data_IF_635721948153
#
_entry.id   IF_635721948153
#
_cell.length_a   1.000
_cell.length_b   1.000
_cell.length_c   1.000
_cell.angle_alpha   90.00
_cell.angle_beta   90.00
_cell.angle_gamma   90.00
#
_symmetry.space_group_name_H-M   'P 1'
#
loop_
_entity.id
_entity.type
_entity.pdbx_description
1 polymer ?
#
# COMPACT_ATOMS: atom_id res chain seq x y z
N UNK A 1 42.21 49.06 -27.76
CA UNK A 1 41.34 48.03 -27.18
C UNK A 1 41.87 47.32 -25.96
N UNK A 2 40.89 47.47 -25.23
CA UNK A 2 41.71 46.33 -23.56
C UNK A 2 41.34 45.18 -24.41
N UNK A 3 42.12 44.21 -23.35
CA UNK A 3 42.06 42.59 -23.77
C UNK A 3 40.91 42.39 -22.93
N UNK A 4 39.99 41.31 -23.48
CA UNK A 4 38.66 40.66 -23.56
C UNK A 4 38.96 40.37 -22.16
N UNK A 5 37.61 40.70 -21.13
CA UNK A 5 37.44 39.87 -19.50
C UNK A 5 37.30 38.26 -19.52
N UNK A 6 37.67 37.76 -18.69
CA UNK A 6 37.82 36.15 -18.15
C UNK A 6 36.42 35.80 -18.20
N UNK A 7 36.19 34.44 -18.84
CA UNK A 7 35.41 33.98 -18.68
C UNK A 7 34.55 33.83 -17.19
N UNK A 8 33.58 33.69 -16.97
CA UNK A 8 33.25 33.12 -15.48
C UNK A 8 33.35 31.81 -15.61
N UNK A 9 33.19 31.41 -14.22
CA UNK A 9 33.41 29.79 -13.70
C UNK A 9 31.94 29.16 -13.82
N UNK A 10 31.38 28.10 -14.29
CA UNK A 10 30.52 27.07 -13.94
C UNK A 10 30.28 27.37 -12.33
N UNK A 11 28.49 27.32 -12.55
CA UNK A 11 28.28 27.06 -11.40
C UNK A 11 28.05 26.26 -11.10
N UNK A 12 27.68 25.73 -9.12
CA UNK A 12 27.62 24.51 -8.58
C UNK A 12 26.83 23.85 -9.09
N UNK A 13 27.01 22.17 -8.95
CA UNK A 13 26.08 21.11 -9.12
C UNK A 13 24.71 22.00 -7.85
N UNK A 14 23.73 21.22 -8.66
CA UNK A 14 22.44 22.04 -7.74
C UNK A 14 21.99 20.92 -6.61
N UNK A 15 21.35 20.56 -5.74
CA UNK A 15 21.10 19.88 -4.28
C UNK A 15 20.70 18.52 -4.72
N UNK A 16 20.59 17.74 -4.47
CA UNK A 16 20.01 16.39 -4.56
C UNK A 16 18.53 16.88 -4.62
N UNK A 17 17.37 16.12 -5.46
CA UNK A 17 16.13 16.55 -5.39
C UNK A 17 14.97 15.69 -3.96
N UNK A 18 14.31 15.94 -3.10
CA UNK A 18 13.72 15.46 -2.27
C UNK A 18 13.58 14.10 -2.53
N UNK A 19 13.43 12.98 -1.60
CA UNK A 19 13.27 11.48 -1.55
C UNK A 19 11.18 11.53 -1.77
N UNK A 20 10.99 10.84 -2.54
CA UNK A 20 9.85 10.43 -2.91
C UNK A 20 8.75 10.00 -2.09
N UNK A 21 7.71 10.12 -1.85
CA UNK A 21 6.55 9.75 -0.76
C UNK A 21 6.78 8.53 -0.51
N UNK A 22 6.57 7.70 0.35
CA UNK A 22 6.25 6.47 0.68
C UNK A 22 4.98 5.38 -0.38
N UNK A 23 5.14 4.52 -0.29
CA UNK A 23 3.70 3.65 -1.72
C UNK A 23 2.75 4.02 -0.99
N UNK A 24 1.48 3.61 -1.41
CA UNK A 24 0.50 2.82 -0.65
C UNK A 24 0.64 1.50 0.27
N UNK A 25 0.23 1.88 1.25
CA UNK A 25 -0.66 0.38 1.82
C UNK A 25 -1.02 -1.12 1.02
N UNK A 26 -0.50 -2.35 1.02
CA UNK A 26 -0.80 -3.07 0.33
C UNK A 26 -2.34 -3.62 0.36
N UNK A 27 -2.58 -4.16 -0.38
CA UNK A 27 -4.13 -5.23 -0.36
C UNK A 27 -4.38 -5.66 1.06
N UNK A 28 -5.79 -5.94 1.10
CA UNK A 28 -6.36 -6.65 2.32
C UNK A 28 -5.58 -8.28 2.38
N UNK A 29 -5.12 -9.06 2.94
CA UNK A 29 -5.07 -10.53 2.82
C UNK A 29 -6.24 -11.23 2.67
N UNK A 30 -5.75 -12.67 2.01
CA UNK A 30 -6.56 -13.86 1.87
C UNK A 30 -7.50 -13.70 2.70
N UNK A 31 -8.62 -14.67 2.57
CA UNK A 31 -9.70 -14.97 3.80
C UNK A 31 -9.06 -16.40 4.20
N UNK A 32 -9.01 -15.90 5.39
CA UNK A 32 -8.58 -17.33 6.17
C UNK A 32 -9.01 -18.75 5.76
N UNK A 33 -8.88 -19.78 6.10
CA UNK A 33 -9.12 -21.22 5.61
C UNK A 33 -10.79 -21.45 6.24
N UNK A 34 -11.24 -22.35 5.69
CA UNK A 34 -12.93 -22.61 6.06
C UNK A 34 -12.79 -23.28 7.74
N UNK A 35 -14.22 -22.70 8.62
CA UNK A 35 -14.20 -23.68 9.93
C UNK A 35 -14.13 -24.82 9.77
N UNK A 36 -13.52 -25.64 10.89
CA UNK A 36 -13.49 -27.18 11.13
C UNK A 36 -14.99 -27.71 11.69
N UNK A 37 -15.10 -28.78 10.30
CA UNK A 37 -16.80 -29.54 10.58
C UNK A 37 -16.37 -30.31 11.98
N UNK A 38 -17.39 -29.98 12.81
CA UNK A 38 -17.64 -31.29 14.03
C UNK A 38 -18.46 -32.20 12.81
N UNK A 39 -18.68 -33.29 13.18
CA UNK A 39 -18.81 -34.61 12.71
C UNK A 39 -20.06 -34.68 13.59
N UNK A 40 -21.06 -34.52 13.40
CA UNK A 40 -22.64 -34.33 13.96
C UNK A 40 -23.30 -35.90 13.42
N UNK A 41 -22.64 -37.10 14.09
CA UNK A 41 -23.06 -38.43 13.65
C UNK A 41 -24.77 -38.47 14.00
N UNK A 42 -25.64 -37.99 14.12
CA UNK A 42 -27.16 -38.39 14.57
C UNK A 42 -28.51 -37.55 13.77
N UNK A 43 -28.06 -36.60 12.65
CA UNK A 43 -29.36 -36.17 12.72
C UNK A 43 -29.51 -36.05 10.81
N UNK A 44 -30.31 -36.19 10.42
CA UNK A 44 -30.93 -36.34 8.92
C UNK A 44 -31.09 -35.00 8.50
N UNK A 45 -29.43 -34.04 8.08
CA UNK A 45 -29.65 -33.10 6.91
C UNK A 45 -27.78 -32.88 6.88
N UNK A 46 -27.66 -33.77 6.37
CA UNK A 46 -26.19 -33.65 5.58
C UNK A 46 -26.26 -32.19 4.49
N UNK A 47 -26.26 -31.08 4.94
CA UNK A 47 -25.79 -29.68 4.55
C UNK A 47 -24.10 -29.90 4.93
N UNK A 48 -23.25 -29.70 3.54
CA UNK A 48 -22.01 -30.18 3.63
C UNK A 48 -21.55 -29.31 5.17
N UNK A 49 -20.47 -30.24 6.04
CA UNK A 49 -20.21 -29.97 7.46
C UNK A 49 -19.36 -29.11 7.17
N UNK A 50 -18.73 -28.35 6.31
CA UNK A 50 -17.54 -27.53 6.23
C UNK A 50 -18.26 -25.57 6.71
N UNK A 51 -17.21 -25.57 8.16
CA UNK A 51 -17.86 -24.53 9.31
C UNK A 51 -17.28 -23.05 7.43
N UNK A 52 -18.16 -22.38 7.79
CA UNK A 52 -17.95 -20.63 7.12
C UNK A 52 -16.99 -20.39 6.75
N UNK A 53 -16.49 -19.65 5.12
CA UNK A 53 -14.84 -19.38 5.45
C UNK A 53 -14.56 -18.18 6.36
N UNK A 54 -13.20 -18.47 6.00
CA UNK A 54 -12.62 -17.09 7.15
C UNK A 54 -13.01 -15.79 6.76
N UNK A 55 -12.29 -14.76 7.42
CA UNK A 55 -12.75 -13.22 7.42
C UNK A 55 -11.78 -13.11 6.22
N UNK A 56 -11.77 -11.91 5.38
CA UNK A 56 -10.51 -11.09 4.78
C UNK A 56 -9.49 -10.93 5.65
N UNK A 57 -8.10 -10.77 5.14
CA UNK A 57 -6.99 -10.55 6.28
C UNK A 57 -7.16 -9.30 6.31
N UNK A 58 -6.47 -8.67 7.48
CA UNK A 58 -5.99 -7.08 7.75
C UNK A 58 -5.53 -6.73 6.26
N UNK A 59 -5.66 -5.42 6.21
CA UNK A 59 -4.84 -4.64 5.45
C UNK A 59 -3.03 -4.89 5.51
N UNK A 60 -2.64 -4.80 4.39
CA UNK A 60 -1.23 -4.93 4.28
C UNK A 60 -0.30 -3.88 5.03
N UNK A 61 1.08 -3.73 4.99
CA UNK A 61 1.72 -2.19 5.63
C UNK A 61 1.93 -1.61 4.80
N UNK A 62 2.17 -0.10 5.04
CA UNK A 62 2.47 0.33 4.30
C UNK A 62 3.69 0.01 3.42
N UNK A 63 3.62 1.04 1.64
CA UNK A 63 4.94 0.68 1.27
C UNK A 63 6.09 1.30 1.37
N UNK A 64 7.27 1.19 1.46
CA UNK A 64 8.77 1.70 1.64
C UNK A 64 8.73 3.06 1.31
N UNK A 65 9.77 4.11 1.64
CA UNK A 65 9.77 5.14 0.67
C UNK A 65 10.45 4.82 -0.16
N UNK A 66 10.17 6.63 -0.91
CA UNK A 66 10.77 6.47 -2.42
C UNK A 66 11.92 6.46 -2.49
N UNK A 67 12.52 6.43 -3.83
CA UNK A 67 14.37 6.83 -4.04
C UNK A 67 14.34 8.46 -3.69
N UNK A 68 15.82 8.79 -3.74
CA UNK A 68 16.18 10.23 -3.33
C UNK A 68 15.76 10.72 -4.82
N UNK A 69 15.58 11.42 -4.91
CA UNK A 69 15.73 12.76 -6.23
C UNK A 69 16.48 12.51 -6.80
N UNK A 70 17.24 12.71 -8.53
CA UNK A 70 18.49 12.66 -9.24
C UNK A 70 19.22 13.97 -8.53
N UNK A 71 20.43 14.37 -8.83
CA UNK A 71 21.28 15.26 -7.98
C UNK A 71 20.83 16.54 -9.07
N UNK A 72 21.13 17.68 -9.14
CA UNK A 72 20.46 19.29 -9.72
C UNK A 72 21.61 19.13 -10.88
N UNK A 73 21.58 19.80 -11.65
CA UNK A 73 22.32 19.96 -12.91
C UNK A 73 23.14 21.06 -12.64
N UNK A 74 24.18 21.33 -13.12
CA UNK A 74 25.44 22.32 -12.85
C UNK A 74 24.57 23.26 -13.38
N UNK A 75 24.56 24.59 -13.08
CA UNK A 75 24.80 25.92 -13.28
C UNK A 75 25.10 26.50 -14.63
N UNK A 76 24.68 27.16 -15.14
CA UNK A 76 25.11 28.06 -16.26
C UNK A 76 27.01 28.45 -16.02
N UNK A 77 27.22 28.77 -17.28
CA UNK A 77 28.60 29.38 -17.32
C UNK A 77 28.51 30.93 -17.04
N UNK A 78 29.04 31.77 -16.49
CA UNK A 78 28.82 32.94 -16.22
C UNK A 78 29.33 33.64 -17.72
N UNK A 79 28.30 34.66 -17.69
CA UNK A 79 28.89 35.39 -19.35
C UNK A 79 30.33 36.30 -19.53
N UNK A 80 30.87 36.38 -20.42
CA UNK A 80 31.87 36.94 -20.78
C UNK A 80 31.79 38.17 -20.32
N UNK A 81 32.97 38.97 -19.80
CA UNK A 81 33.06 40.29 -19.12
C UNK A 81 33.31 41.35 -20.36
N UNK A 82 32.64 42.10 -20.07
CA UNK A 82 32.45 43.45 -21.17
C UNK A 82 34.18 43.58 -21.62
N UNK A 83 34.29 44.16 -22.75
CA UNK A 83 35.88 45.21 -22.65
C UNK A 83 36.00 45.81 -22.02
N UNK A 84 36.82 46.17 -21.79
CA UNK A 84 37.39 47.56 -20.42
C UNK A 84 38.77 47.50 -20.09
N UNK A 85 39.53 49.12 -19.69
CA UNK A 85 40.63 48.98 -19.18
C UNK A 85 40.30 47.84 -18.03
N UNK A 86 41.70 47.13 -17.69
CA UNK A 86 42.06 46.30 -16.61
C UNK A 86 40.57 45.15 -16.06
N UNK A 87 40.07 44.52 -16.41
CA UNK A 87 38.70 43.85 -16.46
C UNK A 87 38.51 43.35 -14.81
N UNK A 88 36.90 43.91 -14.29
CA UNK A 88 36.87 43.70 -13.38
C UNK A 88 36.83 41.73 -12.88
N UNK A 89 36.95 41.81 -12.16
CA UNK A 89 36.94 39.72 -11.77
C UNK A 89 35.05 39.32 -12.53
N UNK A 90 35.63 38.26 -12.80
CA UNK A 90 34.06 37.40 -13.46
C UNK A 90 32.89 37.34 -12.69
N UNK A 91 32.06 37.72 -12.71
CA UNK A 91 30.61 37.40 -12.19
C UNK A 91 30.45 36.20 -11.67
N UNK A 92 29.89 36.06 -10.44
CA UNK A 92 29.89 34.75 -10.29
C UNK A 92 28.77 33.91 -10.63
N UNK A 93 28.78 32.36 -11.17
CA UNK A 93 27.90 31.85 -12.16
C UNK A 93 26.50 31.65 -11.45
N UNK A 94 25.25 31.44 -12.48
CA UNK A 94 24.21 31.33 -11.51
C UNK A 94 24.71 29.86 -10.44
N UNK A 95 23.60 29.89 -10.05
CA UNK A 95 23.20 28.40 -8.98
C UNK A 95 22.73 27.49 -10.18
N UNK A 96 23.35 25.84 -9.60
CA UNK A 96 23.02 24.77 -10.11
C UNK A 96 20.75 24.77 -10.44
N UNK A 97 20.38 24.58 -11.36
CA UNK A 97 19.10 24.08 -10.64
C UNK A 97 18.71 22.92 -10.15
N UNK A 98 17.42 22.72 -9.11
CA UNK A 98 17.41 21.89 -8.09
C UNK A 98 17.31 20.62 -9.02
N UNK A 99 17.58 19.24 -8.13
CA UNK A 99 17.37 18.02 -8.73
C UNK A 99 15.71 18.03 -8.88
N UNK A 100 15.77 16.68 -9.76
CA UNK A 100 14.11 16.72 -9.92
C UNK A 100 13.10 15.58 -8.57
N UNK A 101 12.23 15.85 -7.99
CA UNK A 101 11.39 14.93 -7.28
C UNK A 101 11.94 13.30 -7.59
N UNK A 102 11.95 12.91 -6.32
CA UNK A 102 12.06 11.82 -6.05
C UNK A 102 11.07 10.47 -6.43
N UNK A 103 11.27 9.08 -7.07
CA UNK A 103 10.95 8.40 -7.42
C UNK A 103 9.68 8.01 -6.32
N UNK A 104 8.46 7.97 -6.15
CA UNK A 104 7.46 6.83 -5.65
C UNK A 104 7.93 5.68 -5.10
N UNK A 105 7.26 5.63 -3.57
CA UNK A 105 8.08 4.24 -3.06
C UNK A 105 7.07 3.19 -3.70
N UNK A 106 7.81 2.09 -3.65
CA UNK A 106 7.13 0.86 -3.89
C UNK A 106 5.36 0.61 -2.92
N UNK A 107 4.88 -0.32 -3.86
CA UNK A 107 3.40 -0.63 -2.73
C UNK A 107 3.82 -1.44 -1.54
N UNK A 108 3.13 -1.26 -0.92
CA UNK A 108 3.16 -1.96 0.56
C UNK A 108 3.09 -3.64 0.25
N UNK A 109 3.72 -4.89 1.13
CA UNK A 109 3.15 -6.00 0.80
C UNK A 109 1.69 -6.40 1.04
N UNK A 110 1.15 -7.45 0.19
CA UNK A 110 0.15 -7.99 0.86
C UNK A 110 -0.41 -8.59 2.19
N UNK A 111 -1.48 -8.21 2.85
CA UNK A 111 -1.73 -8.82 4.29
C UNK A 111 -1.86 -10.12 4.37
N UNK A 112 -1.86 -10.66 5.93
CA UNK A 112 -1.51 -11.87 6.04
C UNK A 112 -2.62 -12.63 5.85
N UNK A 113 -3.15 -13.90 5.83
CA UNK A 113 -4.85 -14.71 5.26
C UNK A 113 -5.05 -14.29 6.95
N UNK A 114 -6.87 -13.82 6.53
CA UNK A 114 -7.45 -13.83 8.00
C UNK A 114 -7.54 -14.89 9.20
N UNK A 115 -8.16 -15.03 10.13
CA UNK A 115 -8.28 -16.10 11.04
C UNK A 115 -9.81 -17.25 10.44
N UNK A 116 -9.27 -18.46 10.89
CA UNK A 116 -10.23 -19.33 10.20
C UNK A 116 -11.43 -18.70 10.46
N UNK A 117 -12.23 -19.38 9.86
CA UNK A 117 -13.88 -19.57 9.62
C UNK A 117 -14.52 -20.09 11.03
N UNK A 118 -15.66 -19.53 11.38
CA UNK A 118 -16.50 -19.98 12.77
C UNK A 118 -17.00 -21.73 12.75
N UNK A 119 -16.49 -22.28 13.27
CA UNK A 119 -17.35 -23.42 13.31
C UNK A 119 -19.05 -23.33 14.06
N UNK A 120 -19.63 -24.18 13.91
CA UNK A 120 -20.91 -24.42 14.30
C UNK A 120 -20.79 -25.44 15.85
N UNK A 121 -21.12 -24.99 17.01
CA UNK A 121 -21.95 -25.72 17.36
C UNK A 121 -23.39 -26.09 17.62
N UNK A 122 -23.10 -27.55 17.64
CA UNK A 122 -24.89 -28.48 18.09
C UNK A 122 -25.69 -27.40 18.99
N UNK A 123 -25.19 -26.50 20.32
CA UNK A 123 -26.23 -25.17 20.57
C UNK A 123 -27.09 -24.15 19.67
N UNK A 124 -25.98 -24.06 19.21
CA UNK A 124 -26.01 -23.02 18.13
C UNK A 124 -27.22 -23.62 17.07
N UNK A 125 -26.98 -24.53 16.58
CA UNK A 125 -27.52 -24.95 15.47
C UNK A 125 -29.18 -25.36 16.23
N UNK A 126 -29.26 -25.69 17.63
CA UNK A 126 -30.54 -26.11 17.71
C UNK A 126 -31.13 -24.64 17.94
N UNK A 127 -30.44 -23.77 18.60
CA UNK A 127 -31.25 -22.51 18.68
C UNK A 127 -31.36 -21.95 17.29
N UNK A 128 -30.77 -22.13 15.89
CA UNK A 128 -31.30 -21.56 14.72
C UNK A 128 -32.87 -22.40 14.22
N UNK A 129 -32.62 -23.88 14.74
CA UNK A 129 -34.10 -24.65 14.43
C UNK A 129 -35.48 -24.28 15.37
N UNK A 130 -35.21 -23.53 16.41
CA UNK A 130 -36.21 -23.22 17.20
C UNK A 130 -36.59 -21.76 16.52
N UNK A 131 -35.80 -21.04 15.69
CA UNK A 131 -35.96 -19.76 15.37
C UNK A 131 -36.81 -20.16 13.92
N UNK A 132 -36.60 -20.95 13.25
CA UNK A 132 -37.81 -21.18 11.70
C UNK A 132 -38.80 -22.14 11.69
N UNK A 133 -39.38 -22.56 12.97
CA UNK A 133 -40.91 -22.65 13.54
C UNK A 133 -41.56 -21.50 13.59
N UNK A 134 -41.99 -21.12 12.43
CA UNK A 134 -43.69 -20.40 12.39
C UNK A 134 -44.63 -21.51 12.82
N UNK A 135 -44.95 -21.01 13.83
CA UNK A 135 -45.31 -21.71 14.87
C UNK A 135 -47.03 -21.82 14.30
N UNK A 136 -47.14 -22.81 12.77
CA UNK A 136 -48.24 -22.96 12.02
C UNK A 136 -48.43 -23.76 11.40
N UNK A 137 -47.55 -25.21 11.34
CA UNK A 137 -47.44 -26.18 10.55
C UNK A 137 -46.79 -27.23 10.96
N UNK A 138 -47.64 -27.90 12.18
CA UNK A 138 -47.17 -29.14 12.91
C UNK A 138 -48.65 -29.48 13.72
N UNK A 139 -49.88 -29.67 12.81
CA UNK A 139 -50.67 -30.40 13.96
C UNK A 139 -50.91 -31.46 13.29
N UNK A 140 -50.92 -32.30 14.59
CA UNK A 140 -51.31 -33.92 13.89
C UNK A 140 -50.95 -34.89 13.10
N UNK A 141 -50.90 -36.16 13.71
CA UNK A 141 -50.99 -37.66 13.51
C UNK A 141 -49.53 -38.15 12.63
N UNK A 142 -48.87 -39.11 12.86
CA UNK A 142 -49.57 -40.52 13.30
C UNK A 142 -48.53 -41.25 14.00
N UNK A 143 -48.92 -42.07 14.86
CA UNK A 143 -48.17 -42.77 15.81
C UNK A 143 -47.18 -43.90 14.77
N UNK A 144 -45.76 -44.17 15.32
CA UNK A 144 -45.37 -45.35 15.02
C UNK A 144 -45.37 -46.56 16.30
N UNK A 145 -45.30 -47.71 16.27
CA UNK A 145 -45.59 -48.72 17.37
C UNK A 145 -44.05 -48.86 17.31
#
# INVERSE_FOLDING_TARGET
>A
MGPTGILGSPGSAGLPGFTGPAGPPGPPGPPGPPGESRNITNTLVALDGNGLPGVAGPRGPAGSPGLPGERGAAGERGPEGQSGPMGMPGKEGSSGLSGPPGQRGKSGIHGMPGPPGRSFTEAEWRSFSLVTCPHLYCRNNTQWQ
#
